data_IF_103761554039
#
_entry.id   IF_103761554039
#
_cell.length_a   1.000
_cell.length_b   1.000
_cell.length_c   1.000
_cell.angle_alpha   90.00
_cell.angle_beta   90.00
_cell.angle_gamma   90.00
#
_symmetry.space_group_name_H-M   'P 1'
#
loop_
_entity.id
_entity.type
_entity.pdbx_description
1 polymer ?
#
# COMPACT_ATOMS: atom_id res chain seq x y z
N UNK A 1 -10.94 -8.64 -11.83
CA UNK A 1 -10.53 -9.36 -11.51
C UNK A 1 -10.31 -8.01 -9.93
N UNK A 2 -10.90 -8.37 -9.42
CA UNK A 2 -10.69 -7.69 -7.34
C UNK A 2 -9.16 -8.03 -7.20
N UNK A 3 -8.23 -6.97 -6.69
CA UNK A 3 -6.90 -7.48 -6.12
C UNK A 3 -7.42 -7.09 -4.61
N UNK A 4 -6.83 -8.10 -3.48
CA UNK A 4 -6.55 -7.47 -1.95
C UNK A 4 -4.83 -7.53 -1.89
N UNK A 5 -4.81 -6.51 -1.17
CA UNK A 5 -3.25 -7.17 -0.64
C UNK A 5 -3.09 -7.26 0.62
N UNK A 6 -2.69 -8.11 1.59
CA UNK A 6 -2.51 -8.46 3.07
C UNK A 6 -1.09 -8.00 3.71
N UNK A 7 -1.38 -6.89 4.87
CA UNK A 7 0.15 -6.62 5.40
C UNK A 7 -0.26 -7.18 6.78
N UNK A 8 0.75 -7.01 7.24
CA UNK A 8 0.50 -7.24 9.16
C UNK A 8 1.69 -6.70 9.94
N UNK A 9 1.59 -6.17 11.21
CA UNK A 9 2.48 -5.78 12.01
C UNK A 9 3.64 -7.22 12.40
N UNK A 10 3.11 -8.46 12.05
CA UNK A 10 3.97 -9.73 12.35
C UNK A 10 5.26 -10.06 11.19
N UNK A 11 4.68 -9.53 9.99
CA UNK A 11 5.63 -9.98 8.99
C UNK A 11 6.32 -8.90 7.81
N UNK A 12 7.36 -8.79 7.73
CA UNK A 12 7.77 -8.11 6.49
C UNK A 12 7.34 -8.80 5.59
N UNK A 13 6.64 -7.61 4.60
CA UNK A 13 6.01 -7.55 3.12
C UNK A 13 4.71 -7.83 2.79
N UNK A 14 4.09 -7.92 1.63
CA UNK A 14 2.96 -8.44 1.00
C UNK A 14 2.22 -9.58 1.04
N UNK A 15 1.25 -9.94 1.05
CA UNK A 15 0.73 -10.98 0.21
C UNK A 15 -0.24 -11.07 -0.50
N UNK A 16 -0.63 -11.35 -1.94
CA UNK A 16 -1.48 -11.00 -2.78
C UNK A 16 -2.55 -11.93 -2.91
N UNK A 17 -4.09 -11.78 -3.16
CA UNK A 17 -4.47 -12.30 -3.26
C UNK A 17 -5.67 -11.58 -4.61
N UNK A 18 -6.18 -12.29 -5.37
CA UNK A 18 -6.85 -11.98 -6.66
C UNK A 18 -8.09 -12.91 -7.03
N UNK A 19 -9.29 -12.47 -7.02
CA UNK A 19 -10.42 -13.15 -7.40
C UNK A 19 -11.28 -12.67 -8.34
N UNK A 20 -11.83 -13.23 -8.87
CA UNK A 20 -12.77 -13.18 -10.02
C UNK A 20 -13.93 -11.95 -9.44
N UNK A 21 -15.07 -12.08 -10.56
CA UNK A 21 -16.03 -11.34 -10.48
C UNK A 21 -16.92 -11.97 -9.00
N UNK A 22 -17.20 -13.66 -9.06
CA UNK A 22 -17.99 -14.42 -8.11
C UNK A 22 -17.42 -14.62 -6.99
N UNK A 23 -16.36 -13.61 -6.81
CA UNK A 23 -15.46 -13.62 -5.04
C UNK A 23 -14.55 -14.87 -4.78
N UNK A 24 -14.37 -15.79 -6.37
CA UNK A 24 -13.31 -17.03 -5.95
C UNK A 24 -12.18 -16.58 -6.42
N UNK A 25 -11.33 -16.69 -5.58
CA UNK A 25 -9.61 -16.73 -6.06
C UNK A 25 -8.72 -17.62 -7.29
N UNK A 26 -8.71 -16.49 -7.79
CA UNK A 26 -8.04 -17.11 -8.83
C UNK A 26 -6.31 -16.86 -9.07
N UNK A 27 -5.79 -15.76 -8.15
CA UNK A 27 -4.21 -15.99 -7.91
C UNK A 27 -3.87 -15.48 -6.62
N UNK A 28 -2.73 -16.25 -5.60
CA UNK A 28 -2.20 -15.96 -5.00
C UNK A 28 -0.40 -15.89 -4.90
N UNK A 29 0.03 -15.04 -4.13
CA UNK A 29 1.14 -13.98 -4.53
C UNK A 29 2.00 -14.27 -2.89
N UNK A 30 2.74 -14.66 -2.52
CA UNK A 30 3.08 -14.56 -1.47
C UNK A 30 4.60 -13.78 -1.55
N UNK A 31 4.79 -12.31 -0.86
CA UNK A 31 6.23 -11.61 -1.15
C UNK A 31 6.45 -11.13 0.18
N UNK A 32 6.10 -11.74 1.45
CA UNK A 32 6.25 -11.59 2.86
C UNK A 32 6.90 -12.50 3.18
N UNK A 33 8.04 -12.11 4.27
CA UNK A 33 8.82 -13.02 4.83
C UNK A 33 8.54 -13.78 5.86
N UNK A 34 7.76 -14.71 5.95
CA UNK A 34 7.13 -15.81 6.56
C UNK A 34 7.81 -17.05 7.56
N UNK A 35 7.70 -17.03 8.85
CA UNK A 35 8.27 -18.44 9.78
C UNK A 35 7.43 -19.64 8.98
N UNK A 36 7.85 -20.84 8.83
CA UNK A 36 7.33 -22.23 8.84
C UNK A 36 5.85 -22.17 9.60
N UNK A 37 5.41 -21.29 10.83
CA UNK A 37 4.32 -21.67 11.61
C UNK A 37 3.09 -20.82 10.72
N UNK A 38 4.00 -19.38 10.28
CA UNK A 38 2.92 -18.93 9.78
C UNK A 38 2.28 -19.28 8.39
N UNK A 39 3.26 -19.77 7.73
CA UNK A 39 3.15 -20.23 6.39
C UNK A 39 1.97 -21.65 6.33
N UNK A 40 2.50 -22.35 7.48
CA UNK A 40 1.20 -23.72 8.24
C UNK A 40 -0.14 -22.63 8.80
N UNK A 41 0.04 -21.87 9.38
CA UNK A 41 -1.27 -21.64 9.75
C UNK A 41 -2.09 -21.13 8.05
N UNK A 42 -1.02 -20.26 7.40
CA UNK A 42 -2.16 -19.15 6.18
C UNK A 42 -2.59 -20.36 5.38
N UNK A 43 -2.03 -21.66 4.96
CA UNK A 43 -2.62 -23.13 4.77
C UNK A 43 -3.49 -23.66 5.28
N UNK A 44 -3.53 -23.33 6.40
CA UNK A 44 -5.06 -24.37 6.89
C UNK A 44 -6.39 -23.47 7.33
N UNK A 45 -6.13 -22.34 7.21
CA UNK A 45 -6.66 -20.99 6.98
C UNK A 45 -7.16 -20.37 5.67
N UNK A 46 -6.26 -21.16 4.66
CA UNK A 46 -6.65 -20.53 3.14
C UNK A 46 -7.47 -20.07 2.67
N UNK A 47 -7.54 -18.47 2.20
CA UNK A 47 -8.93 -17.69 2.06
C UNK A 47 -9.18 -18.64 0.65
N UNK A 48 -9.52 -19.74 -0.09
CA UNK A 48 -10.40 -19.79 -1.08
C UNK A 48 -11.22 -18.75 -1.72
N UNK A 49 -12.06 -17.95 -1.21
CA UNK A 49 -13.43 -17.16 -1.76
C UNK A 49 -12.83 -15.30 -1.34
N UNK A 50 -13.29 -14.39 -1.03
CA UNK A 50 -13.35 -13.11 -0.96
C UNK A 50 -14.10 -13.48 0.72
N UNK A 51 -15.16 -13.75 0.90
CA UNK A 51 -15.87 -14.04 2.81
C UNK A 51 -14.55 -14.74 3.53
N UNK A 52 -14.34 -15.54 3.31
CA UNK A 52 -13.25 -16.25 3.85
C UNK A 52 -11.53 -15.43 4.07
N UNK A 53 -11.14 -14.50 2.94
CA UNK A 53 -10.25 -13.23 3.28
C UNK A 53 -10.50 -12.38 4.16
N UNK A 54 -11.64 -12.18 4.35
CA UNK A 54 -12.58 -11.02 5.14
C UNK A 54 -12.23 -11.60 6.01
N UNK A 55 -13.30 -13.11 6.76
CA UNK A 55 -13.06 -13.77 7.76
C UNK A 55 -11.76 -13.48 8.80
N UNK A 56 -10.42 -14.68 7.71
CA UNK A 56 -8.92 -14.47 8.02
C UNK A 56 -8.75 -13.07 8.77
N UNK A 57 -8.85 -11.84 7.87
CA UNK A 57 -8.53 -10.58 8.76
C UNK A 57 -9.34 -10.27 9.77
N UNK A 58 -10.33 -10.72 10.08
CA UNK A 58 -11.61 -10.39 11.33
C UNK A 58 -10.72 -11.18 12.22
N UNK A 59 -10.63 -12.45 12.29
CA UNK A 59 -9.75 -13.52 13.21
C UNK A 59 -9.00 -12.79 13.59
N UNK A 60 -7.87 -12.08 13.15
CA UNK A 60 -6.29 -11.33 13.49
C UNK A 60 -6.31 -9.69 13.76
N UNK A 61 -6.16 -9.34 14.53
CA UNK A 61 -6.25 -7.95 14.92
C UNK A 61 -4.99 -6.94 14.10
N UNK A 62 -3.66 -7.80 13.68
CA UNK A 62 -2.76 -7.64 12.97
C UNK A 62 -2.48 -7.44 11.93
N UNK A 63 -3.34 -7.99 10.94
CA UNK A 63 -3.51 -8.13 9.43
C UNK A 63 -4.46 -6.85 9.12
N UNK A 64 -3.78 -6.57 8.22
CA UNK A 64 -4.57 -5.32 7.34
C UNK A 64 -5.20 -5.67 6.09
N UNK A 65 -6.14 -5.94 5.61
CA UNK A 65 -6.38 -5.89 4.19
C UNK A 65 -6.47 -4.68 3.31
N UNK A 66 -5.73 -4.75 2.32
CA UNK A 66 -6.18 -3.22 1.44
C UNK A 66 -6.81 -3.54 0.17
N UNK A 67 -7.73 -3.43 -0.31
CA UNK A 67 -8.25 -3.63 -2.08
C UNK A 67 -7.98 -2.81 -2.61
N UNK A 68 -6.91 -3.36 -3.35
CA UNK A 68 -6.42 -2.18 -4.48
C UNK A 68 -7.69 -2.14 -5.97
N UNK A 69 -8.42 -1.64 -5.84
CA UNK A 69 -9.38 -1.16 -6.64
C UNK A 69 -8.83 -0.05 -8.08
N UNK A 70 -7.89 0.16 -7.90
CA UNK A 70 -7.50 0.79 -8.76
C UNK A 70 -5.58 0.81 -8.71
N UNK A 71 -4.63 0.40 -9.73
CA UNK A 71 -3.70 0.66 -9.97
C UNK A 71 -3.19 2.19 -10.15
N UNK A 72 -2.69 2.85 -8.74
CA UNK A 72 -2.06 4.14 -9.23
C UNK A 72 -1.31 3.87 -9.68
N UNK A 73 -1.05 5.12 -10.74
CA UNK A 73 -0.23 4.99 -11.72
C UNK A 73 0.61 5.98 -11.19
N UNK A 74 1.52 6.31 -12.11
CA UNK A 74 2.41 7.68 -11.50
C UNK A 74 2.23 8.66 -12.11
N UNK A 75 1.42 9.18 -12.78
CA UNK A 75 0.54 10.53 -13.47
C UNK A 75 -0.35 10.47 -12.42
N UNK A 76 -1.47 9.50 -12.04
CA UNK A 76 -2.20 9.82 -10.98
C UNK A 76 -1.27 10.18 -10.06
N UNK A 77 -0.98 9.98 -9.37
CA UNK A 77 0.27 10.30 -8.51
C UNK A 77 0.93 11.87 -8.93
N UNK A 78 1.30 12.06 -9.61
CA UNK A 78 2.15 13.39 -9.82
C UNK A 78 1.20 14.10 -10.26
N UNK A 79 -0.10 14.13 -10.65
CA UNK A 79 -1.37 15.11 -11.02
C UNK A 79 -1.80 14.97 -9.10
N UNK A 80 -1.95 13.98 -7.98
CA UNK A 80 -2.40 14.33 -7.17
C UNK A 80 -1.41 15.01 -6.52
N UNK A 81 -0.32 14.88 -6.37
CA UNK A 81 0.35 15.95 -5.64
C UNK A 81 0.94 16.95 -6.14
N UNK A 82 0.59 17.44 -7.08
CA UNK A 82 0.57 19.07 -8.18
C UNK A 82 1.89 19.49 -8.47
N UNK A 83 2.49 19.44 -6.88
CA UNK A 83 3.89 19.90 -7.37
C UNK A 83 4.79 19.32 -7.91
N UNK A 84 5.20 20.25 -9.59
CA UNK A 84 5.56 19.56 -10.28
C UNK A 84 7.00 20.33 -10.79
N UNK A 85 7.64 19.82 -9.37
CA UNK A 85 9.13 20.69 -9.58
C UNK A 85 10.04 19.36 -9.15
N UNK A 86 11.18 19.79 -9.80
CA UNK A 86 12.43 18.43 -9.56
C UNK A 86 12.79 17.53 -10.65
N UNK A 87 13.20 16.45 -10.37
CA UNK A 87 13.60 15.42 -10.88
C UNK A 87 12.52 14.27 -11.69
N UNK A 88 11.50 14.92 -12.29
CA UNK A 88 10.36 13.95 -12.89
C UNK A 88 10.80 12.35 -12.56
N UNK A 89 12.00 12.42 -13.70
CA UNK A 89 11.91 10.76 -14.24
C UNK A 89 12.77 9.94 -12.61
N UNK A 90 13.60 10.58 -12.15
CA UNK A 90 13.73 10.13 -10.90
C UNK A 90 12.37 9.81 -9.62
N UNK A 91 11.50 10.85 -9.85
CA UNK A 91 10.68 10.17 -9.41
C UNK A 91 9.56 9.38 -9.53
N UNK A 92 9.67 9.26 -11.35
CA UNK A 92 9.07 7.93 -11.59
C UNK A 92 9.75 6.19 -11.32
N UNK A 93 11.10 6.87 -11.40
CA UNK A 93 12.25 5.62 -10.66
C UNK A 93 12.10 5.20 -9.22
N UNK A 94 11.55 5.96 -8.65
CA UNK A 94 11.52 5.89 -7.12
C UNK A 94 10.03 4.98 -6.61
N UNK A 95 9.02 5.61 -7.47
CA UNK A 95 7.71 5.22 -7.39
C UNK A 95 7.54 3.95 -8.28
N UNK A 96 8.11 3.31 -9.08
CA UNK A 96 7.80 2.39 -9.87
C UNK A 96 8.57 1.56 -9.25
N UNK A 97 9.93 1.44 -8.27
CA UNK A 97 10.27 0.54 -6.96
C UNK A 97 9.27 0.59 -5.81
N UNK A 98 8.63 1.13 -5.53
CA UNK A 98 7.06 1.03 -4.49
C UNK A 98 6.57 -0.36 -4.37
N UNK A 99 6.42 -1.23 -3.90
CA UNK A 99 5.10 -1.89 -3.80
C UNK A 99 3.41 -1.33 -4.31
N UNK A 100 2.63 -2.34 -4.62
CA UNK A 100 1.82 -1.80 -4.85
C UNK A 100 0.67 -1.47 -3.89
N UNK A 101 0.56 -1.82 -2.40
CA UNK A 101 0.63 -1.24 -1.29
C UNK A 101 1.12 0.13 -0.95
N UNK A 102 2.48 0.01 -0.93
CA UNK A 102 3.45 1.32 -0.76
C UNK A 102 2.64 2.38 -1.75
N UNK A 103 2.56 2.17 -3.16
CA UNK A 103 1.82 3.51 -3.82
C UNK A 103 0.92 3.89 -3.75
N UNK A 104 -0.11 2.61 -3.01
CA UNK A 104 -1.53 3.37 -2.43
C UNK A 104 -1.18 4.19 -0.82
N UNK A 105 -0.44 3.49 -0.69
CA UNK A 105 0.06 4.74 1.03
C UNK A 105 0.33 5.90 0.68
N UNK A 106 0.97 6.28 -0.29
CA UNK A 106 2.28 7.18 -0.65
C UNK A 106 1.21 8.01 -1.28
N UNK A 107 -0.07 7.68 -1.90
CA UNK A 107 -1.01 8.29 -2.71
C UNK A 107 -1.92 8.64 -1.80
N UNK A 108 -2.36 8.42 -0.88
CA UNK A 108 -3.37 8.69 0.33
C UNK A 108 -2.60 9.78 1.55
N UNK A 109 -1.40 9.13 1.28
CA UNK A 109 -0.56 10.21 2.76
C UNK A 109 -0.56 11.99 1.79
N UNK A 110 -0.50 11.81 0.39
CA UNK A 110 -0.16 13.16 -0.71
C UNK A 110 -1.37 14.24 0.64
N UNK A 111 -2.51 14.06 0.87
CA UNK A 111 -3.92 15.05 1.46
C UNK A 111 -3.50 15.10 3.09
N UNK A 112 -2.73 14.48 3.79
CA UNK A 112 -2.22 14.54 4.92
C UNK A 112 -0.80 14.79 5.30
N UNK A 113 -0.04 15.24 4.05
CA UNK A 113 1.00 15.61 4.21
C UNK A 113 0.45 17.23 3.92
N UNK A 114 -0.02 17.63 2.76
CA UNK A 114 -0.85 19.11 2.32
C UNK A 114 -1.30 19.80 3.65
N UNK A 115 -2.29 18.99 4.30
CA UNK A 115 -2.79 19.47 5.76
C UNK A 115 -1.37 19.84 6.93
N UNK A 116 -0.46 18.79 6.87
CA UNK A 116 0.72 19.17 8.11
C UNK A 116 1.33 20.64 7.63
N UNK A 117 1.56 20.59 6.11
CA UNK A 117 1.96 21.87 5.48
C UNK A 117 1.34 23.23 5.76
N UNK A 118 0.41 23.13 5.66
CA UNK A 118 -0.85 24.14 5.96
C UNK A 118 -0.55 24.45 7.42
N UNK A 119 -0.72 23.30 8.36
CA UNK A 119 -0.36 23.87 9.98
C UNK A 119 1.03 24.62 10.20
N UNK A 120 2.42 24.11 9.16
CA UNK A 120 3.76 24.66 9.38
C UNK A 120 3.99 25.66 8.10
N UNK A 121 3.37 27.00 8.55
CA UNK A 121 3.44 27.92 7.16
C UNK A 121 5.37 28.46 6.58
N UNK A 122 6.41 27.81 7.90
CA UNK A 122 7.69 27.79 7.31
C UNK A 122 8.39 26.60 6.93
N UNK A 123 7.13 25.39 6.71
CA UNK A 123 8.23 24.51 5.67
C UNK A 123 7.80 24.14 4.28
N UNK A 124 8.38 23.96 3.27
CA UNK A 124 8.48 24.53 2.51
C UNK A 124 7.99 23.10 1.79
N UNK A 125 6.88 22.88 0.31
CA UNK A 125 6.58 21.20 0.01
C UNK A 125 7.80 21.24 -0.71
N UNK A 126 8.00 19.40 -0.15
CA UNK A 126 8.98 18.78 -0.57
C UNK A 126 8.95 18.23 -2.16
N UNK A 127 9.89 18.19 -2.88
CA UNK A 127 10.06 17.52 -3.91
C UNK A 127 9.36 16.51 -4.15
N UNK A 128 8.42 16.05 -5.07
CA UNK A 128 8.14 14.69 -5.31
C UNK A 128 9.16 13.12 -5.03
N UNK A 129 10.29 13.33 -5.58
CA UNK A 129 11.17 12.81 -5.41
C UNK A 129 11.77 12.62 -4.04
N UNK A 130 11.77 13.66 -3.51
CA UNK A 130 12.15 13.80 -1.87
C UNK A 130 11.17 12.92 -1.28
N UNK A 131 9.48 13.35 -1.48
CA UNK A 131 9.15 12.84 -0.79
C UNK A 131 8.64 11.00 -1.03
N UNK A 132 9.36 10.61 -2.09
CA UNK A 132 9.29 9.19 -2.13
C UNK A 132 10.22 8.82 -1.30
N UNK A 133 11.53 9.53 -1.74
CA UNK A 133 12.84 9.27 -1.20
C UNK A 133 12.48 8.61 0.30
N UNK A 134 12.13 9.41 1.04
CA UNK A 134 12.17 9.58 2.31
C UNK A 134 10.43 8.95 3.35
N UNK A 135 10.06 8.23 2.30
CA UNK A 135 8.82 7.68 2.20
C UNK A 135 7.73 8.23 3.42
N UNK A 136 7.35 9.45 3.12
CA UNK A 136 6.74 10.65 4.32
C UNK A 136 5.51 10.12 4.63
N UNK A 137 4.97 9.46 3.59
CA UNK A 137 3.54 9.14 4.04
C UNK A 137 3.73 8.17 5.63
N UNK A 138 5.00 7.51 5.66
CA UNK A 138 4.85 6.65 7.14
C UNK A 138 5.36 7.06 7.80
N UNK A 139 5.92 8.35 8.06
CA UNK A 139 6.26 9.65 9.15
C UNK A 139 4.86 9.61 10.24
N UNK A 140 4.80 9.83 11.05
CA UNK A 140 3.57 10.44 12.39
C UNK A 140 2.72 11.72 12.17
N UNK A 141 2.43 12.03 10.52
CA UNK A 141 1.90 13.37 10.53
C UNK A 141 0.58 13.04 11.38
N UNK A 142 0.31 14.20 11.93
CA UNK A 142 -0.74 14.01 13.13
C UNK A 142 -1.95 13.80 12.34
N UNK A 143 -2.79 12.97 13.11
CA UNK A 143 -4.08 12.38 12.50
C UNK A 143 -5.68 13.98 12.64
#
# INVERSE_FOLDING_TARGET
MNRYLITSARFDGEMEFRFDADGNLKYFENRAAMTDEMLAYLYKCFPFNLQLLGDLCKSTTTLRMVQVTVQVTFKEFYDAYGYKVGNKGRAEKLFNALTHAERYLAMEGIARYKAWLAAHPRTDMLYPETYLSQRRWENELPK
#
